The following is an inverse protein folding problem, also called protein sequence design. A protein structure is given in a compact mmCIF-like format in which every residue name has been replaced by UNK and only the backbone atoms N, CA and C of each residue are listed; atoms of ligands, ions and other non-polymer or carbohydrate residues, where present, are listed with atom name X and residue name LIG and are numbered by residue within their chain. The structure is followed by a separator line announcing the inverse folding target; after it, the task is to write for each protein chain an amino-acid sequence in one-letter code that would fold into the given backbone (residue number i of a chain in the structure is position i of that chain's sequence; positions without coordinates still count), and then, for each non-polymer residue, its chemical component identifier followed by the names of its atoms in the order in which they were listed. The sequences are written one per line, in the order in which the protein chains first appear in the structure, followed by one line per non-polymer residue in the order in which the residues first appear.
data_IF_318285983661
#
_entry.id   IF_318285983661
#
_cell.length_a   1.000
_cell.length_b   1.000
_cell.length_c   1.000
_cell.angle_alpha   90.00
_cell.angle_beta   90.00
_cell.angle_gamma   90.00
#
_symmetry.space_group_name_H-M   'P 1'
#
loop_
_entity.id
_entity.type
_entity.pdbx_description
1 polymer ?
#
# COMPACT_ATOMS: atom_id res chain seq x y z
N UNK A 1 -17.89 -21.83 -41.74
CA UNK A 1 -18.47 -21.08 -40.43
C UNK A 1 -18.40 -21.42 -39.73
N UNK A 2 -17.36 -21.04 -38.55
CA UNK A 2 -16.70 -21.89 -37.03
C UNK A 2 -16.34 -20.99 -36.83
N UNK A 3 -17.09 -20.29 -35.75
CA UNK A 3 -16.79 -19.87 -34.16
C UNK A 3 -15.53 -18.99 -33.84
N UNK A 4 -15.41 -17.76 -33.51
CA UNK A 4 -14.24 -17.32 -32.91
C UNK A 4 -14.60 -17.55 -31.46
N UNK A 5 -13.15 -18.03 -31.07
CA UNK A 5 -12.47 -17.86 -30.02
C UNK A 5 -12.31 -16.85 -29.20
N UNK A 6 -12.86 -16.23 -28.31
CA UNK A 6 -12.59 -15.32 -27.61
C UNK A 6 -11.83 -16.02 -26.45
N UNK A 7 -10.52 -15.51 -26.30
CA UNK A 7 -9.64 -15.87 -25.76
C UNK A 7 -9.61 -14.71 -24.45
N UNK A 8 -10.23 -15.39 -23.85
CA UNK A 8 -10.52 -14.34 -22.15
C UNK A 8 -8.70 -14.44 -22.24
N UNK A 9 -8.90 -13.02 -21.22
CA UNK A 9 -7.69 -12.78 -20.64
C UNK A 9 -7.35 -13.13 -19.53
N UNK A 10 -6.51 -14.02 -19.51
CA UNK A 10 -5.82 -14.78 -18.19
C UNK A 10 -5.34 -13.23 -17.22
N UNK A 11 -6.01 -13.09 -16.51
CA UNK A 11 -5.18 -12.22 -15.28
C UNK A 11 -4.03 -13.25 -14.86
N UNK A 12 -2.96 -12.57 -15.25
CA UNK A 12 -1.63 -13.54 -14.53
C UNK A 12 -1.55 -13.77 -13.11
N UNK A 13 -1.98 -15.10 -13.00
CA UNK A 13 -1.69 -15.73 -11.65
C UNK A 13 -0.05 -16.24 -11.82
N UNK A 14 1.05 -15.03 -12.06
CA UNK A 14 2.38 -14.97 -11.42
C UNK A 14 2.89 -14.04 -10.85
N UNK A 15 3.01 -13.50 -9.75
CA UNK A 15 3.64 -13.28 -8.30
C UNK A 15 4.90 -13.63 -8.60
N UNK A 16 5.92 -14.11 -9.59
CA UNK A 16 6.34 -15.01 -9.60
C UNK A 16 7.91 -14.19 -10.19
N UNK A 17 8.73 -14.28 -9.52
CA UNK A 17 10.17 -14.14 -9.48
C UNK A 17 10.89 -13.01 -10.01
N UNK A 18 12.00 -12.52 -9.05
CA UNK A 18 12.54 -10.97 -9.72
C UNK A 18 13.48 -11.41 -11.14
N UNK A 19 13.48 -12.84 -11.07
CA UNK A 19 14.18 -12.93 -12.34
C UNK A 19 13.69 -14.50 -12.64
N UNK A 20 13.48 -14.32 -14.38
CA UNK A 20 12.97 -15.55 -14.90
C UNK A 20 13.61 -15.37 -16.05
N UNK A 21 14.40 -16.56 -16.40
CA UNK A 21 15.72 -16.75 -17.66
C UNK A 21 14.94 -16.55 -18.62
N UNK A 22 13.71 -17.82 -18.76
CA UNK A 22 13.51 -17.93 -20.41
C UNK A 22 12.53 -16.72 -20.37
N UNK A 23 11.77 -15.38 -20.11
CA UNK A 23 11.33 -14.40 -20.76
C UNK A 23 12.73 -13.64 -21.25
N UNK A 24 13.95 -13.75 -21.48
CA UNK A 24 14.93 -12.92 -21.50
C UNK A 24 15.60 -12.81 -22.55
N UNK A 25 14.82 -14.29 -23.26
CA UNK A 25 15.54 -14.66 -25.02
C UNK A 25 14.29 -14.96 -25.76
N UNK A 26 13.11 -15.64 -25.15
CA UNK A 26 11.89 -16.57 -25.79
C UNK A 26 10.46 -15.54 -25.69
N UNK A 27 11.10 -14.20 -25.97
CA UNK A 27 10.08 -13.00 -26.13
C UNK A 27 9.17 -12.80 -27.34
N UNK A 28 7.92 -12.84 -27.40
CA UNK A 28 6.56 -12.66 -28.73
C UNK A 28 7.54 -11.67 -29.59
N UNK A 29 7.70 -11.14 -30.41
CA UNK A 29 7.31 -10.16 -30.76
C UNK A 29 6.80 -9.07 -30.66
N UNK A 30 5.10 -9.40 -30.32
CA UNK A 30 4.77 -8.03 -29.43
C UNK A 30 5.51 -7.86 -28.62
N UNK A 31 5.75 -8.29 -27.15
CA UNK A 31 6.52 -8.13 -26.17
C UNK A 31 7.47 -7.22 -26.49
N UNK A 32 8.60 -7.84 -27.40
CA UNK A 32 9.67 -6.97 -27.90
C UNK A 32 9.63 -5.79 -28.25
N UNK A 33 8.22 -5.35 -29.07
CA UNK A 33 7.62 -3.91 -29.45
C UNK A 33 7.46 -3.03 -28.19
N UNK A 34 7.27 -4.12 -27.10
CA UNK A 34 6.48 -3.14 -26.02
C UNK A 34 7.88 -3.10 -25.30
N UNK A 35 8.72 -3.46 -24.82
CA UNK A 35 9.86 -3.18 -24.31
C UNK A 35 10.79 -2.51 -25.07
N UNK A 36 11.31 -2.53 -26.30
CA UNK A 36 11.55 -1.47 -27.49
C UNK A 36 11.05 -0.41 -26.87
N UNK A 37 9.72 -0.01 -26.66
CA UNK A 37 8.51 1.31 -26.57
C UNK A 37 9.10 1.49 -25.46
N UNK A 38 9.19 1.11 -23.81
CA UNK A 38 9.44 0.94 -23.14
C UNK A 38 11.17 2.04 -22.59
N UNK A 39 11.69 0.91 -23.21
CA UNK A 39 13.16 1.41 -23.10
C UNK A 39 13.30 2.68 -23.75
N UNK A 40 13.19 3.19 -25.03
CA UNK A 40 12.77 4.21 -25.49
C UNK A 40 11.99 5.55 -24.86
N UNK A 41 11.00 5.45 -24.08
CA UNK A 41 10.83 6.42 -23.33
C UNK A 41 11.31 6.40 -22.28
N UNK A 42 12.01 6.02 -21.28
CA UNK A 42 13.40 5.76 -20.47
C UNK A 42 14.11 6.68 -20.83
N UNK A 43 14.63 5.70 -22.23
CA UNK A 43 16.58 6.85 -22.73
C UNK A 43 15.86 8.77 -22.96
N UNK A 44 14.19 8.73 -23.41
CA UNK A 44 13.93 10.18 -23.31
C UNK A 44 14.19 10.79 -22.47
N UNK A 45 13.39 10.21 -21.11
CA UNK A 45 13.12 10.84 -19.86
C UNK A 45 15.04 10.85 -19.09
N UNK A 46 15.63 9.98 -19.29
CA UNK A 46 16.97 9.77 -18.68
C UNK A 46 17.24 11.44 -19.57
N UNK A 47 17.45 11.48 -20.74
CA UNK A 47 18.58 12.66 -21.54
C UNK A 47 17.39 13.94 -21.07
N UNK A 48 16.29 14.25 -21.03
CA UNK A 48 16.11 15.25 -20.51
C UNK A 48 16.26 15.52 -19.24
N UNK A 49 16.28 14.85 -18.18
CA UNK A 49 16.75 14.88 -16.82
C UNK A 49 18.34 15.39 -16.75
N UNK A 50 19.11 14.56 -17.89
CA UNK A 50 20.47 14.75 -17.85
C UNK A 50 20.78 15.85 -18.04
N UNK A 51 19.89 17.00 -19.33
CA UNK A 51 20.17 18.20 -19.78
C UNK A 51 20.21 19.00 -19.37
N UNK A 52 18.86 18.70 -17.84
CA UNK A 52 18.87 19.77 -16.96
C UNK A 52 19.11 19.56 -15.88
N UNK A 53 20.33 18.85 -15.21
CA UNK A 53 21.00 18.45 -14.36
C UNK A 53 22.58 19.40 -14.95
N UNK A 54 22.96 18.87 -15.90
CA UNK A 54 24.50 19.62 -16.74
C UNK A 54 24.19 20.66 -17.18
N UNK A 55 23.28 21.52 -16.95
CA UNK A 55 23.14 22.86 -17.21
C UNK A 55 24.06 23.87 -16.10
N UNK A 56 24.85 24.70 -16.70
CA UNK A 56 25.83 25.41 -15.68
C UNK A 56 24.72 26.68 -15.67
N UNK A 57 23.71 26.89 -16.04
CA UNK A 57 23.13 28.08 -15.52
C UNK A 57 21.56 27.96 -14.79
N UNK A 58 21.29 26.90 -14.30
CA UNK A 58 20.78 26.07 -13.21
C UNK A 58 20.81 26.85 -11.92
N UNK A 59 21.90 27.52 -11.63
CA UNK A 59 22.40 27.44 -9.98
C UNK A 59 21.94 28.74 -9.38
N UNK A 60 20.79 29.24 -9.56
CA UNK A 60 20.52 30.55 -8.51
C UNK A 60 19.49 30.35 -7.71
N UNK A 61 19.04 29.23 -7.65
CA UNK A 61 18.18 28.72 -6.18
C UNK A 61 16.72 28.01 -6.95
N UNK A 62 17.11 26.31 -6.97
CA UNK A 62 16.34 25.47 -6.77
C UNK A 62 16.40 24.13 -7.56
N UNK A 63 15.64 22.80 -6.36
CA UNK A 63 15.27 21.39 -6.43
C UNK A 63 15.34 21.36 -8.29
N UNK A 64 15.77 20.42 -8.83
CA UNK A 64 14.96 20.60 -10.10
C UNK A 64 13.47 19.77 -10.03
N UNK A 65 12.82 20.09 -10.82
CA UNK A 65 10.90 20.12 -10.38
C UNK A 65 11.01 18.74 -11.54
N UNK A 66 10.41 17.93 -11.05
CA UNK A 66 9.99 16.56 -11.61
C UNK A 66 8.30 16.59 -11.84
N UNK A 67 7.77 16.78 -12.66
CA UNK A 67 6.42 16.34 -12.83
C UNK A 67 6.10 15.36 -12.11
N UNK A 68 6.75 14.07 -12.41
CA UNK A 68 6.31 12.63 -12.06
C UNK A 68 5.84 12.67 -10.38
N UNK A 69 6.51 13.13 -9.92
CA UNK A 69 7.11 13.08 -8.49
C UNK A 69 5.41 14.18 -8.07
N UNK A 70 5.26 14.98 -8.30
CA UNK A 70 4.99 16.17 -8.42
C UNK A 70 3.03 15.51 -8.54
N UNK A 71 2.85 14.93 -9.62
CA UNK A 71 1.70 14.11 -10.01
C UNK A 71 1.02 13.17 -9.14
N UNK A 72 1.96 12.54 -8.74
CA UNK A 72 2.14 11.50 -7.54
C UNK A 72 2.06 12.64 -6.25
N UNK A 73 2.07 13.17 -5.74
CA UNK A 73 2.09 14.28 -4.21
C UNK A 73 0.54 14.07 -4.33
N UNK A 74 0.22 15.59 -5.76
CA UNK A 74 -0.92 15.97 -5.94
C UNK A 74 -2.26 14.26 -5.77
N UNK A 75 -1.59 13.65 -6.40
CA UNK A 75 -3.07 12.36 -6.36
C UNK A 75 -3.03 11.88 -5.07
N UNK A 76 -1.78 11.93 -3.78
CA UNK A 76 -2.10 12.01 -2.52
C UNK A 76 -3.11 12.70 -1.78
N UNK A 77 -2.47 14.08 -1.88
CA UNK A 77 -3.21 14.76 -1.28
C UNK A 77 -4.65 15.12 -1.86
N UNK A 78 -5.51 14.77 -2.82
CA UNK A 78 -6.66 14.48 -3.57
C UNK A 78 -7.23 13.77 -3.35
N UNK A 79 -6.68 12.60 -2.79
CA UNK A 79 -7.37 11.41 -2.40
C UNK A 79 -8.98 11.33 -2.08
N UNK A 80 -9.22 11.93 -1.05
CA UNK A 80 -10.48 12.35 -1.01
C UNK A 80 -11.54 12.60 -1.53
N UNK A 81 -11.33 13.50 -2.70
CA UNK A 81 -12.29 14.17 -4.13
C UNK A 81 -12.16 12.95 -4.58
N UNK A 82 -11.60 12.62 -5.10
CA UNK A 82 -11.86 11.00 -5.73
C UNK A 82 -12.21 9.47 -4.90
N UNK A 83 -12.68 9.57 -3.64
CA UNK A 83 -13.01 8.73 -2.90
C UNK A 83 -14.08 8.13 -3.43
N UNK A 84 -14.76 7.05 -3.43
CA UNK A 84 -15.65 6.12 -4.32
C UNK A 84 -16.40 5.38 -2.97
N UNK A 85 -17.54 5.59 -2.10
CA UNK A 85 -18.22 4.97 -0.92
C UNK A 85 -18.55 3.74 -1.31
N UNK A 86 -17.74 2.70 -2.00
CA UNK A 86 -18.14 1.13 -2.23
C UNK A 86 -18.54 0.10 -0.59
N UNK A 87 -18.94 -0.54 -1.23
CA UNK A 87 -19.23 -1.58 -0.13
C UNK A 87 -17.86 -2.55 0.62
N UNK A 88 -17.02 -2.51 0.03
CA UNK A 88 -15.53 -2.97 0.53
C UNK A 88 -14.95 -2.47 1.30
N UNK A 89 -14.79 -0.78 0.75
CA UNK A 89 -14.18 0.34 1.32
C UNK A 89 -14.67 0.28 2.76
N UNK A 90 -16.07 0.62 3.17
CA UNK A 90 -16.65 0.69 4.08
C UNK A 90 -16.63 -0.62 5.02
N UNK A 91 -16.70 -1.37 4.64
CA UNK A 91 -16.22 -2.49 5.55
C UNK A 91 -15.30 -2.63 6.38
N UNK A 92 -13.96 -1.95 5.22
CA UNK A 92 -12.71 -1.51 5.33
C UNK A 92 -12.65 -0.71 6.51
N UNK A 93 -12.89 -0.19 6.66
CA UNK A 93 -13.21 1.22 7.41
C UNK A 93 -13.86 0.74 8.68
N UNK A 94 -15.23 0.20 8.54
CA UNK A 94 -15.61 -0.24 10.01
C UNK A 94 -14.94 -0.89 10.47
N UNK A 95 -14.49 -1.99 10.05
CA UNK A 95 -13.53 -2.92 10.98
C UNK A 95 -12.12 -2.30 11.70
N UNK A 96 -11.42 -1.16 10.55
CA UNK A 96 -10.49 -0.23 11.41
C UNK A 96 -10.73 0.58 12.24
N UNK A 97 -11.97 0.89 12.47
CA UNK A 97 -11.99 1.78 13.47
C UNK A 97 -12.97 1.01 14.97
N UNK A 98 -14.26 -0.17 14.57
CA UNK A 98 -14.33 -0.50 15.49
C UNK A 98 -13.70 -1.81 15.66
N UNK A 99 -12.71 -2.64 15.10
CA UNK A 99 -11.88 -3.49 15.43
C UNK A 99 -11.35 -3.36 16.67
N UNK A 100 -10.17 -2.01 16.85
CA UNK A 100 -9.39 -2.31 17.57
C UNK A 100 -10.40 -1.55 19.28
N UNK A 101 -11.53 -0.84 18.74
CA UNK A 101 -12.57 -0.50 19.98
C UNK A 101 -13.25 -1.80 20.47
N UNK A 102 -13.10 -2.09 19.84
CA UNK A 102 -14.00 -3.98 20.78
C UNK A 102 -12.73 -4.57 21.11
N UNK A 103 -11.99 -4.75 20.77
CA UNK A 103 -11.04 -5.40 21.68
C UNK A 103 -10.67 -4.94 23.03
N UNK A 104 -10.28 -3.94 22.48
CA UNK A 104 -9.77 -3.08 24.09
C UNK A 104 -10.64 -2.99 24.94
N UNK A 105 -12.05 -2.89 24.95
CA UNK A 105 -12.92 -3.06 25.70
C UNK A 105 -13.29 -4.58 26.11
N UNK A 106 -13.17 -5.46 25.43
CA UNK A 106 -13.13 -6.75 25.90
C UNK A 106 -12.15 -6.81 26.60
N UNK A 107 -10.98 -6.54 26.47
CA UNK A 107 -9.44 -6.80 27.37
C UNK A 107 -9.59 -6.37 28.37
N UNK A 108 -10.28 -5.08 28.86
CA UNK A 108 -10.53 -4.13 29.73
C UNK A 108 -11.56 -4.73 30.67
N UNK A 109 -12.66 -5.32 30.16
CA UNK A 109 -13.81 -6.31 30.76
C UNK A 109 -13.56 -7.09 31.33
N UNK A 110 -12.57 -8.21 30.15
CA UNK A 110 -12.28 -9.23 31.00
C UNK A 110 -11.13 -9.00 32.14
N UNK A 111 -9.93 -8.28 31.57
CA UNK A 111 -9.06 -7.41 33.17
C UNK A 111 -9.84 -7.16 34.06
N UNK A 112 -11.02 -6.46 34.64
CA UNK A 112 -11.59 -6.55 35.26
C UNK A 112 -12.48 -7.25 35.77
N UNK A 113 -13.17 -8.16 35.06
CA UNK A 113 -13.87 -9.66 36.12
C UNK A 113 -13.27 -10.31 36.53
N UNK A 114 -11.95 -10.71 36.02
CA UNK A 114 -10.91 -11.71 36.60
C UNK A 114 -10.08 -11.01 37.92
N UNK A 115 -10.09 -9.78 37.88
CA UNK A 115 -9.48 -9.01 39.00
C UNK A 115 -10.97 -8.97 40.16
N UNK A 116 -12.03 -8.79 39.82
CA UNK A 116 -13.32 -9.41 40.69
C UNK A 116 -13.12 -10.65 41.23
N UNK A 117 -13.19 -11.48 40.70
CA UNK A 117 -13.40 -13.06 40.71
C UNK A 117 -12.31 -12.99 41.27
N UNK A 118 -10.83 -12.50 41.68
CA UNK A 118 -9.96 -13.16 42.46
C UNK A 118 -9.95 -11.89 43.37
N UNK A 119 -10.61 -11.11 43.91
CA UNK A 119 -10.74 -10.05 45.49
C UNK A 119 -11.72 -10.76 45.73
N UNK A 120 -12.77 -11.83 45.24
CA UNK A 120 -14.13 -12.65 45.72
C UNK A 120 -13.83 -13.72 46.90
N UNK A 121 -12.96 -14.43 45.88
CA UNK A 121 -12.12 -15.28 46.10
C UNK A 121 -10.63 -15.79 47.15
N UNK A 122 -10.75 -14.65 47.24
CA UNK A 122 -9.89 -13.93 48.63
C UNK A 122 -8.16 -14.59 48.13
N UNK A 123 -8.25 -14.58 46.44
CA UNK A 123 -6.85 -15.30 45.96
C UNK A 123 -5.66 -13.88 45.84
N UNK A 124 -6.22 -12.95 46.30
CA UNK A 124 -5.51 -11.37 45.91
C UNK A 124 -5.16 -11.29 47.66
N UNK A 125 -4.64 -10.69 48.41
CA UNK A 125 -4.70 -10.06 49.84
C UNK A 125 -5.09 -8.84 49.75
N UNK A 126 -5.36 -8.16 50.20
CA UNK A 126 -6.23 -6.79 50.86
C UNK A 126 -5.56 -5.65 50.25
N UNK A 127 -4.09 -6.03 51.06
CA UNK A 127 -2.81 -4.97 50.48
C UNK A 127 -2.44 -4.68 49.42
N UNK A 128 -2.07 -6.15 48.83
CA UNK A 128 -1.99 -6.07 47.11
C UNK A 128 -3.13 -5.40 46.33
N UNK A 129 -4.14 -4.70 46.71
CA UNK A 129 -5.65 -4.08 46.07
C UNK A 129 -5.04 -2.84 45.39
N UNK A 130 -5.19 -3.09 43.67
CA UNK A 130 -4.85 -1.76 42.77
C UNK A 130 -5.19 -0.14 43.31
N UNK A 131 -6.22 -0.30 43.88
CA UNK A 131 -6.58 1.01 44.73
C UNK A 131 -6.09 1.53 45.58
N UNK A 132 -5.47 0.68 46.49
CA UNK A 132 -4.40 1.21 48.02
C UNK A 132 -3.33 2.04 47.68
N UNK A 133 -2.25 1.83 46.38
CA UNK A 133 -0.87 2.20 46.18
C UNK A 133 -0.86 2.81 45.29
N UNK A 134 -2.19 3.62 44.98
CA UNK A 134 -1.93 4.84 44.09
C UNK A 134 -2.12 6.13 44.93
#
# INVERSE_FOLDING_TARGET
MSVLHSKGIKMSENRARIWDPSQLFDVSREERQRIAERAKLRSQLKAQFQRKVTNPYCGVGGYLFDPAVQRFLAMRANHFEHFKATPKSAMFGFAWVLGPFLLLWWAVDKDRKTFEHKCRTGQIAYEDRIWKNI
#
